data_IF_748068055059
#
_entry.id   IF_748068055059
#
_cell.length_a   1.000
_cell.length_b   1.000
_cell.length_c   1.000
_cell.angle_alpha   90.00
_cell.angle_beta   90.00
_cell.angle_gamma   90.00
#
_symmetry.space_group_name_H-M   'P 1'
#
loop_
_entity.id
_entity.type
_entity.pdbx_description
1 polymer ?
#
# COMPACT_ATOMS: atom_id res chain seq x y z
N UNK A 1 -6.43 6.12 25.70
CA UNK A 1 -4.75 6.10 24.92
C UNK A 1 -5.08 4.81 24.12
N UNK A 2 -4.64 5.10 22.98
CA UNK A 2 -4.99 4.53 21.42
C UNK A 2 -3.56 3.17 21.77
N UNK A 3 -4.33 2.07 20.61
CA UNK A 3 -4.16 0.91 20.88
C UNK A 3 -2.74 1.03 19.73
N UNK A 4 -2.42 1.39 19.24
CA UNK A 4 -0.84 1.82 18.70
C UNK A 4 -0.21 2.55 19.85
N UNK A 5 -0.61 3.05 20.70
CA UNK A 5 0.43 3.97 21.87
C UNK A 5 1.94 3.06 21.84
N UNK A 6 2.94 4.13 21.72
CA UNK A 6 3.97 3.56 21.87
C UNK A 6 4.69 3.01 20.98
N UNK A 7 4.31 3.02 19.47
CA UNK A 7 4.57 2.06 18.61
C UNK A 7 5.48 3.04 17.16
N UNK A 8 6.12 2.61 16.98
CA UNK A 8 7.14 4.06 15.72
C UNK A 8 6.72 2.71 14.87
N UNK A 9 6.10 3.55 13.78
CA UNK A 9 6.12 3.65 12.35
C UNK A 9 6.36 3.84 11.26
N UNK A 10 7.43 3.51 10.32
CA UNK A 10 7.42 4.04 8.94
C UNK A 10 6.52 4.34 8.03
N UNK A 11 5.95 5.30 7.69
CA UNK A 11 5.24 5.83 6.36
C UNK A 11 5.48 5.63 5.02
N UNK A 12 5.48 5.14 4.14
CA UNK A 12 5.98 5.33 2.67
C UNK A 12 5.04 6.21 1.79
N UNK A 13 5.19 6.76 0.33
CA UNK A 13 3.84 6.59 -0.59
C UNK A 13 3.17 7.80 0.00
N UNK A 14 3.08 8.46 0.51
CA UNK A 14 2.20 10.15 1.33
C UNK A 14 2.56 10.98 -0.13
N UNK A 15 1.88 11.10 -1.15
CA UNK A 15 1.87 11.88 -2.32
C UNK A 15 0.80 13.24 -2.41
N UNK A 16 0.17 12.86 -1.05
CA UNK A 16 -0.78 13.68 -1.27
C UNK A 16 -1.86 13.78 0.30
N UNK A 17 -2.43 14.72 0.53
CA UNK A 17 -3.71 14.02 1.77
C UNK A 17 -4.89 13.36 0.67
N UNK A 18 -4.97 12.62 0.27
CA UNK A 18 -5.52 11.82 -0.74
C UNK A 18 -5.30 10.18 -1.33
N UNK A 19 -4.29 10.42 -0.72
CA UNK A 19 -3.26 8.92 -0.88
C UNK A 19 -3.66 7.97 0.31
N UNK A 20 -3.52 6.73 0.15
CA UNK A 20 -3.88 6.07 1.10
C UNK A 20 -3.11 5.77 2.48
N UNK A 21 -1.87 5.96 2.07
CA UNK A 21 -0.93 6.42 2.79
C UNK A 21 -1.13 7.18 3.88
N UNK A 22 -1.63 8.26 2.91
CA UNK A 22 -1.45 9.41 4.49
C UNK A 22 -3.06 8.83 5.14
N UNK A 23 -3.99 8.29 4.68
CA UNK A 23 -5.62 7.66 5.24
C UNK A 23 -4.55 7.13 6.41
N UNK A 24 -3.82 6.00 6.38
CA UNK A 24 -3.38 5.18 7.05
C UNK A 24 -1.89 5.69 8.28
N UNK A 25 -1.54 7.25 7.42
CA UNK A 25 -0.85 7.24 8.70
C UNK A 25 -1.56 8.30 9.91
N UNK A 26 -2.56 9.19 9.40
CA UNK A 26 -3.77 9.37 10.39
C UNK A 26 -4.19 8.72 10.88
N UNK A 27 -4.63 7.55 10.89
CA UNK A 27 -5.33 6.11 11.41
C UNK A 27 -3.99 6.34 12.75
N UNK A 28 -3.18 5.25 12.19
CA UNK A 28 -2.00 5.12 13.27
C UNK A 28 -1.83 6.02 14.66
N UNK A 29 -1.50 7.40 13.69
CA UNK A 29 -1.23 8.69 14.84
C UNK A 29 -2.67 8.79 15.50
N UNK A 30 -3.39 8.67 15.43
CA UNK A 30 -4.80 8.70 15.91
C UNK A 30 -4.57 7.61 16.94
N UNK A 31 -4.25 6.75 16.95
CA UNK A 31 -3.82 5.40 17.64
C UNK A 31 -2.91 5.22 18.69
N UNK A 32 -2.52 6.59 18.62
CA UNK A 32 -0.85 6.57 19.13
C UNK A 32 0.24 6.23 18.69
N UNK A 33 0.24 6.31 17.72
CA UNK A 33 1.74 5.70 17.13
C UNK A 33 2.52 7.11 16.73
N UNK A 34 4.07 7.17 16.65
CA UNK A 34 4.90 7.98 16.24
C UNK A 34 5.01 7.12 15.03
N UNK A 35 5.33 8.54 13.98
CA UNK A 35 5.10 7.99 12.84
C UNK A 35 6.69 8.75 12.03
N UNK A 36 7.13 7.97 11.03
CA UNK A 36 8.26 8.76 10.43
C UNK A 36 7.69 8.27 8.91
N UNK A 37 8.20 8.80 7.67
CA UNK A 37 8.05 9.14 6.37
C UNK A 37 9.03 9.06 5.06
N UNK A 38 8.93 8.19 4.72
CA UNK A 38 9.74 8.53 3.00
C UNK A 38 8.89 9.39 2.13
N UNK A 39 9.46 10.04 0.99
CA UNK A 39 9.82 10.72 -0.03
C UNK A 39 11.01 10.21 -1.08
N UNK A 40 10.36 10.25 -2.36
CA UNK A 40 11.43 10.03 -3.53
C UNK A 40 11.52 11.69 -4.30
N UNK A 41 13.19 11.87 -4.06
CA UNK A 41 13.66 13.07 -4.90
C UNK A 41 13.05 14.93 -4.13
N UNK A 42 14.14 15.60 -4.06
CA UNK A 42 14.05 16.95 -3.73
C UNK A 42 12.40 17.43 -4.22
N UNK A 43 11.70 17.35 -5.14
CA UNK A 43 10.56 18.25 -5.58
C UNK A 43 9.11 17.60 -4.36
N UNK A 44 9.48 16.87 -3.64
CA UNK A 44 8.27 16.50 -2.84
C UNK A 44 8.51 16.77 -1.24
N UNK A 45 9.72 16.65 -1.08
CA UNK A 45 10.27 17.27 0.54
C UNK A 45 9.66 18.25 1.20
N UNK A 46 9.85 19.27 0.61
CA UNK A 46 8.42 20.26 0.95
C UNK A 46 6.94 20.19 1.79
N UNK A 47 6.61 18.86 0.78
CA UNK A 47 5.23 18.38 0.93
C UNK A 47 5.41 17.82 1.73
N UNK A 48 6.73 16.62 2.67
CA UNK A 48 6.16 15.61 3.01
C UNK A 48 6.47 16.39 4.56
N UNK A 49 7.49 17.31 4.32
CA UNK A 49 7.49 18.05 5.58
C UNK A 49 6.25 18.18 6.37
N UNK A 50 5.69 19.00 5.41
CA UNK A 50 4.01 19.83 6.28
C UNK A 50 3.54 18.72 6.52
N UNK A 51 3.00 17.10 5.64
CA UNK A 51 2.47 16.35 5.98
C UNK A 51 3.11 15.74 7.23
N UNK A 52 4.45 15.57 7.20
CA UNK A 52 4.76 15.11 8.88
C UNK A 52 4.73 15.77 10.22
N UNK A 53 4.60 17.13 9.59
CA UNK A 53 4.01 18.08 11.17
C UNK A 53 2.71 17.98 11.17
N UNK A 54 1.80 17.66 10.29
CA UNK A 54 0.26 17.13 10.38
C UNK A 54 0.36 15.94 12.07
N UNK A 55 1.52 15.17 11.69
CA UNK A 55 1.45 14.09 12.41
C UNK A 55 2.54 14.24 13.57
N UNK A 56 2.85 15.12 14.14
CA UNK A 56 4.06 15.64 14.74
C UNK A 56 5.47 15.01 14.68
N UNK A 57 5.68 15.01 13.23
CA UNK A 57 6.55 13.99 13.23
C UNK A 57 7.73 15.38 12.36
N UNK A 58 8.96 14.98 12.55
CA UNK A 58 9.98 15.57 11.69
C UNK A 58 10.91 15.03 10.98
N UNK A 59 10.56 13.23 10.84
CA UNK A 59 11.19 12.18 10.69
C UNK A 59 11.07 11.68 8.85
N UNK A 60 11.91 12.35 8.41
CA UNK A 60 11.68 12.37 6.54
C UNK A 60 12.59 12.09 5.94
N UNK A 61 13.21 11.12 5.22
CA UNK A 61 13.73 10.34 4.62
C UNK A 61 13.39 10.42 2.95
N UNK A 62 14.37 10.67 2.36
CA UNK A 62 14.51 10.55 0.73
C UNK A 62 14.97 8.96 0.43
N UNK A 63 14.05 8.39 -0.29
CA UNK A 63 14.65 7.01 -0.76
C UNK A 63 13.78 6.51 -1.98
N UNK A 64 14.44 6.45 -3.37
CA UNK A 64 14.14 5.78 -4.37
C UNK A 64 13.98 4.59 -4.04
N UNK A 65 13.08 3.90 -4.26
CA UNK A 65 13.18 2.15 -3.81
C UNK A 65 13.77 1.49 -5.10
N UNK A 66 14.17 1.84 -5.86
CA UNK A 66 14.76 1.05 -7.15
C UNK A 66 16.37 1.37 -7.12
N UNK A 67 16.28 1.90 -6.36
CA UNK A 67 18.37 1.93 -5.51
C UNK A 67 18.09 1.11 -4.13
N UNK A 68 18.83 -0.21 -4.23
CA UNK A 68 19.09 -0.57 -2.64
C UNK A 68 20.11 -0.05 -1.88
N UNK A 69 21.18 1.08 -2.43
CA UNK A 69 21.64 1.73 -1.73
C UNK A 69 21.15 2.73 -0.82
N UNK A 70 19.84 3.27 -1.26
CA UNK A 70 19.15 4.02 -0.77
C UNK A 70 18.34 3.91 0.24
N UNK A 71 17.84 2.71 0.10
CA UNK A 71 16.80 1.71 0.68
C UNK A 71 17.72 1.66 2.23
N UNK A 72 18.82 0.62 1.92
CA UNK A 72 20.09 0.88 2.67
C UNK A 72 20.13 1.99 3.85
N UNK A 73 20.71 3.08 3.08
CA UNK A 73 21.10 4.67 3.81
C UNK A 73 19.41 5.31 4.51
N UNK A 74 18.33 4.51 3.98
CA UNK A 74 17.47 5.45 4.67
C UNK A 74 17.07 5.15 6.15
N UNK A 75 16.77 3.36 6.07
CA UNK A 75 17.13 2.77 7.41
C UNK A 75 17.90 3.08 8.25
N UNK A 76 18.92 3.07 7.79
CA UNK A 76 20.54 3.56 8.63
C UNK A 76 20.31 4.68 9.37
N UNK A 77 19.67 5.97 8.34
CA UNK A 77 19.33 7.11 8.99
C UNK A 77 18.35 7.50 9.85
N UNK A 78 17.38 6.59 9.77
CA UNK A 78 16.09 6.21 10.44
C UNK A 78 16.66 5.77 11.84
N UNK A 79 17.72 4.87 12.17
CA UNK A 79 17.94 4.11 13.05
C UNK A 79 18.65 5.26 14.16
N UNK A 80 19.11 6.24 13.66
CA UNK A 80 20.10 6.94 14.23
C UNK A 80 19.03 7.98 15.42
N UNK A 81 17.31 8.34 15.27
CA UNK A 81 16.79 8.20 16.24
C UNK A 81 16.29 7.33 16.59
N UNK A 82 15.76 6.52 15.44
CA UNK A 82 14.99 5.04 16.50
C UNK A 82 15.71 4.14 16.19
N UNK A 83 16.48 3.36 17.23
CA UNK A 83 17.47 2.10 17.41
C UNK A 83 16.46 1.21 16.61
N UNK A 84 15.85 0.98 16.98
CA UNK A 84 14.17 0.01 17.20
C UNK A 84 13.16 0.29 16.88
N UNK A 85 12.29 0.31 15.79
CA UNK A 85 10.87 0.15 15.62
C UNK A 85 9.79 -0.79 15.22
N UNK A 86 8.31 -0.86 15.34
CA UNK A 86 8.16 -1.50 15.28
C UNK A 86 7.28 -2.16 13.61
N UNK A 87 7.31 -1.20 12.67
CA UNK A 87 6.68 -1.78 11.61
C UNK A 87 7.10 -0.84 10.22
N UNK A 88 7.11 -1.07 9.19
CA UNK A 88 6.74 -0.30 8.10
C UNK A 88 5.42 -0.15 7.20
N UNK A 89 4.74 0.70 6.53
CA UNK A 89 3.69 0.41 5.71
C UNK A 89 4.29 0.47 4.25
N UNK A 90 4.13 -0.37 3.26
CA UNK A 90 4.93 -0.17 1.79
C UNK A 90 3.78 0.49 0.92
N UNK A 91 3.37 0.95 0.69
CA UNK A 91 2.43 2.13 -0.16
C UNK A 91 2.71 2.75 -1.44
N UNK A 92 3.81 2.05 -2.23
CA UNK A 92 4.60 2.39 -3.16
C UNK A 92 4.20 1.14 -4.08
N UNK A 93 4.48 1.88 -5.74
CA UNK A 93 3.73 1.13 -6.71
C UNK A 93 3.76 2.27 -8.00
N UNK A 94 4.55 1.61 -9.25
CA UNK A 94 4.51 2.42 -10.22
C UNK A 94 4.64 1.35 -11.28
N UNK A 95 4.22 2.12 -12.58
CA UNK A 95 4.63 1.16 -13.82
C UNK A 95 4.82 2.33 -14.88
N UNK A 96 5.54 1.93 -15.92
CA UNK A 96 5.54 3.35 -17.11
C UNK A 96 3.92 2.96 -18.09
N UNK A 97 3.70 4.28 -17.66
CA UNK A 97 2.87 4.63 -18.75
C UNK A 97 2.22 3.73 -20.21
N UNK A 98 2.97 3.12 -20.98
CA UNK A 98 2.40 1.95 -21.82
C UNK A 98 2.22 1.04 -20.99
N UNK A 99 2.81 0.55 -20.21
CA UNK A 99 2.06 -0.55 -19.30
C UNK A 99 1.35 -1.10 -19.35
N UNK A 100 0.11 0.34 -18.69
CA UNK A 100 -0.65 -0.23 -17.96
C UNK A 100 -2.10 0.43 -19.12
N UNK A 101 -1.85 1.13 -20.37
CA UNK A 101 -2.73 1.90 -21.52
C UNK A 101 -2.55 0.64 -22.62
N UNK A 102 -4.06 1.13 -23.07
CA UNK A 102 -4.57 -0.08 -24.36
C UNK A 102 -4.71 -1.50 -23.91
N UNK A 103 -4.46 -2.56 -24.73
CA UNK A 103 -4.76 -4.04 -24.48
C UNK A 103 -3.47 -4.23 -23.73
N UNK A 104 -3.29 -5.41 -22.72
CA UNK A 104 -2.46 -6.04 -22.25
C UNK A 104 -0.75 -6.42 -23.39
N UNK A 105 -1.03 -6.45 -24.47
CA UNK A 105 0.02 -7.11 -25.19
C UNK A 105 0.53 -5.75 -26.10
N UNK A 106 0.20 -5.09 -26.36
CA UNK A 106 0.27 -3.53 -26.76
C UNK A 106 1.16 -2.57 -25.93
N UNK A 107 1.23 -2.82 -24.45
CA UNK A 107 1.88 -2.31 -23.84
C UNK A 107 3.26 -3.00 -22.99
N UNK A 108 2.94 -4.31 -23.57
CA UNK A 108 4.08 -5.72 -23.26
C UNK A 108 5.26 -5.16 -23.57
N UNK A 109 6.35 -4.45 -22.67
CA UNK A 109 7.90 -4.49 -23.33
C UNK A 109 8.53 -5.20 -21.83
N UNK A 110 9.85 -6.15 -22.13
CA UNK A 110 10.52 -6.42 -21.07
C UNK A 110 11.08 -5.23 -20.41
N UNK A 111 11.40 -4.44 -20.91
CA UNK A 111 11.96 -2.85 -19.53
C UNK A 111 10.47 -2.62 -18.60
N UNK A 112 9.32 -2.31 -19.62
CA UNK A 112 8.14 -1.87 -18.75
C UNK A 112 7.78 -3.14 -17.56
N UNK A 113 8.03 -4.39 -18.08
CA UNK A 113 7.44 -5.30 -17.43
C UNK A 113 8.84 -5.44 -15.70
N UNK A 114 9.49 -4.84 -16.41
CA UNK A 114 11.28 -5.04 -15.16
C UNK A 114 10.77 -3.99 -14.30
N UNK A 115 10.49 -2.58 -14.93
CA UNK A 115 10.20 -1.83 -13.85
C UNK A 115 9.01 -1.12 -13.20
N UNK A 116 8.04 -2.05 -13.92
CA UNK A 116 6.42 -2.17 -13.08
C UNK A 116 6.91 -3.21 -11.80
N UNK A 117 7.76 -4.57 -11.96
CA UNK A 117 7.82 -5.69 -10.73
C UNK A 117 9.06 -5.11 -10.22
N UNK A 118 9.97 -4.27 -10.19
CA UNK A 118 11.30 -4.35 -9.51
C UNK A 118 10.57 -3.31 -8.64
N UNK A 119 9.58 -1.75 -9.07
CA UNK A 119 9.39 -0.40 -8.07
C UNK A 119 7.78 -1.33 -7.25
N UNK A 120 7.07 -2.15 -7.77
CA UNK A 120 5.93 -2.52 -6.81
C UNK A 120 5.66 -3.92 -6.44
N UNK A 121 7.28 -4.64 -6.95
CA UNK A 121 6.93 -6.45 -5.68
C UNK A 121 7.95 -6.20 -5.45
N UNK A 122 9.47 -6.10 -5.88
CA UNK A 122 10.80 -6.35 -5.36
C UNK A 122 10.96 -5.43 -4.19
N UNK A 123 10.43 -4.26 -4.31
CA UNK A 123 10.61 -3.22 -3.26
C UNK A 123 10.02 -3.36 -1.56
N UNK A 124 9.15 -4.29 -1.71
CA UNK A 124 9.10 -4.55 -0.56
C UNK A 124 9.50 -5.25 0.27
N UNK A 125 9.78 -6.60 -0.34
CA UNK A 125 10.72 -7.51 -0.12
C UNK A 125 12.58 -7.46 0.51
N UNK A 126 12.44 -5.84 -0.09
CA UNK A 126 13.79 -5.22 -0.48
C UNK A 126 14.02 -4.59 1.61
N UNK A 127 13.01 -3.81 1.01
CA UNK A 127 12.96 -3.02 2.28
C UNK A 127 12.90 -3.91 3.57
N UNK A 128 11.95 -4.75 3.81
CA UNK A 128 11.44 -5.49 4.96
C UNK A 128 13.45 -6.34 5.16
N UNK A 129 13.94 -6.79 4.09
CA UNK A 129 15.66 -7.06 4.10
C UNK A 129 16.41 -6.21 5.04
N UNK A 130 16.44 -4.67 4.61
CA UNK A 130 17.38 -3.84 4.91
C UNK A 130 16.74 -3.42 6.07
N UNK A 131 15.56 -3.31 7.06
CA UNK A 131 14.95 -3.17 7.74
C UNK A 131 15.18 -3.95 9.23
N UNK A 132 15.30 -4.91 8.77
CA UNK A 132 15.45 -6.31 9.39
C UNK A 132 16.11 -6.12 10.88
N UNK A 133 17.47 -5.35 10.70
CA UNK A 133 18.28 -5.16 11.73
C UNK A 133 17.96 -4.45 12.79
N UNK A 134 16.75 -3.30 12.06
CA UNK A 134 16.20 -2.48 13.30
C UNK A 134 14.76 -2.69 13.76
N UNK A 135 14.67 -3.66 13.32
CA UNK A 135 12.89 -4.00 13.70
C UNK A 135 13.21 -4.62 15.10
N UNK A 136 11.76 -4.12 15.88
CA UNK A 136 11.53 -4.81 17.14
C UNK A 136 11.31 -6.33 17.01
N UNK A 137 11.59 -7.83 17.61
CA UNK A 137 10.85 -8.56 17.56
C UNK A 137 9.33 -8.33 17.78
N UNK A 138 8.45 -9.10 17.11
CA UNK A 138 6.54 -8.72 16.39
C UNK A 138 6.63 -7.52 15.90
N UNK A 139 7.04 -6.93 15.19
CA UNK A 139 6.97 -5.86 14.40
C UNK A 139 6.18 -6.56 13.10
N UNK A 140 5.12 -5.48 12.82
CA UNK A 140 4.17 -5.60 11.65
C UNK A 140 4.84 -4.65 10.67
N UNK A 141 4.52 -5.33 9.59
CA UNK A 141 4.56 -5.18 8.16
C UNK A 141 3.76 -5.23 7.26
N UNK A 142 3.38 -4.06 6.69
CA UNK A 142 2.28 -3.79 5.88
C UNK A 142 1.97 -3.18 4.32
N UNK A 143 1.36 -3.90 3.33
CA UNK A 143 1.73 -3.36 1.71
C UNK A 143 0.10 -3.16 1.14
N UNK A 144 0.37 -2.40 -0.02
CA UNK A 144 -0.95 -2.21 -0.36
C UNK A 144 -0.76 -2.91 -1.72
N UNK A 145 -2.45 -3.82 -1.98
CA UNK A 145 -2.48 -4.37 -3.04
C UNK A 145 -3.56 -3.96 -3.59
N UNK A 146 -4.10 -4.83 -5.03
CA UNK A 146 -5.61 -4.32 -5.60
C UNK A 146 -6.21 -5.64 -6.12
N UNK A 147 -7.31 -5.91 -6.23
CA UNK A 147 -7.95 -6.60 -7.07
C UNK A 147 -7.65 -7.46 -8.05
N UNK A 148 -6.80 -6.59 -9.05
CA UNK A 148 -5.77 -6.92 -10.49
C UNK A 148 -4.60 -7.40 -9.83
N UNK A 149 -4.16 -8.21 -8.85
CA UNK A 149 -3.80 -9.22 -8.84
C UNK A 149 -4.31 -10.31 -8.42
N UNK A 150 -5.66 -10.55 -8.68
CA UNK A 150 -6.42 -11.93 -8.55
C UNK A 150 -7.44 -11.80 -10.15
N UNK A 151 -7.96 -10.55 -10.41
CA UNK A 151 -9.01 -10.87 -11.32
C UNK A 151 -8.09 -9.80 -12.41
N UNK A 152 -8.52 -10.34 -13.81
CA UNK A 152 -8.49 -9.45 -14.86
C UNK A 152 -9.36 -8.15 -14.67
N UNK A 153 -8.28 -6.67 -14.05
CA UNK A 153 -9.15 -5.50 -14.41
C UNK A 153 -8.61 -4.36 -15.83
N UNK A 154 -9.10 -3.83 -16.52
CA UNK A 154 -8.83 -3.78 -17.84
C UNK A 154 -7.85 -2.53 -17.26
N UNK A 155 -6.80 -2.17 -18.58
CA UNK A 155 -5.78 -1.32 -18.44
C UNK A 155 -4.81 -1.03 -17.09
N UNK A 156 -5.67 -2.57 -16.26
CA UNK A 156 -4.58 -2.47 -15.28
C UNK A 156 -3.12 -3.51 -15.53
N UNK A 157 -3.36 -4.69 -16.49
CA UNK A 157 -2.57 -4.87 -17.56
C UNK A 157 -1.36 -5.49 -16.55
N UNK A 158 0.08 -4.95 -16.90
CA UNK A 158 1.12 -4.88 -16.21
C UNK A 158 1.67 -5.10 -15.01
N UNK A 159 0.89 -4.36 -14.00
CA UNK A 159 0.62 -4.00 -12.51
C UNK A 159 -0.09 -4.93 -11.95
N UNK A 160 -0.81 -5.87 -12.50
CA UNK A 160 -2.21 -6.65 -12.34
C UNK A 160 -1.15 -7.93 -11.58
N UNK A 161 0.35 -8.16 -12.77
CA UNK A 161 1.01 -9.12 -12.32
C UNK A 161 1.91 -8.43 -11.24
N UNK A 162 2.75 -6.86 -11.58
CA UNK A 162 3.47 -7.46 -10.29
C UNK A 162 2.85 -7.15 -9.13
N UNK A 163 1.18 -6.61 -8.73
CA UNK A 163 0.83 -7.14 -7.58
C UNK A 163 0.40 -8.27 -6.98
N UNK A 164 0.22 -9.49 -8.24
CA UNK A 164 0.58 -10.86 -7.72
C UNK A 164 1.75 -11.19 -7.18
N UNK A 165 2.56 -10.62 -8.02
CA UNK A 165 4.40 -11.38 -7.21
C UNK A 165 4.82 -10.09 -5.88
N UNK A 166 3.75 -8.99 -5.84
CA UNK A 166 4.08 -8.51 -4.57
C UNK A 166 2.71 -9.44 -3.17
N UNK A 167 1.82 -9.89 -3.57
CA UNK A 167 0.78 -10.57 -2.38
C UNK A 167 1.68 -11.98 -2.18
N UNK A 168 2.27 -12.64 -3.87
CA UNK A 168 3.54 -13.70 -2.96
C UNK A 168 4.13 -13.11 -2.05
N UNK A 169 5.14 -12.20 -2.31
CA UNK A 169 6.17 -11.94 -1.04
C UNK A 169 5.30 -11.76 -0.07
N UNK A 170 4.22 -11.60 0.52
CA UNK A 170 3.21 -11.22 1.90
C UNK A 170 3.75 -12.55 2.29
N UNK A 171 3.55 -13.70 1.87
CA UNK A 171 3.56 -14.99 2.26
C UNK A 171 4.78 -15.64 2.37
N UNK A 172 5.97 -15.34 1.53
CA UNK A 172 7.10 -15.38 1.48
C UNK A 172 7.90 -14.94 2.79
N UNK A 173 7.83 -13.44 3.18
CA UNK A 173 8.12 -12.80 4.36
C UNK A 173 7.31 -12.95 5.28
N UNK A 174 6.19 -13.32 5.21
CA UNK A 174 5.73 -14.21 6.48
C UNK A 174 5.99 -15.29 7.23
N UNK A 175 6.81 -16.14 6.50
CA UNK A 175 6.86 -17.19 6.53
C UNK A 175 8.53 -17.09 7.28
N UNK A 176 9.27 -16.53 6.59
CA UNK A 176 10.35 -15.97 6.51
C UNK A 176 11.01 -15.30 8.18
N UNK A 177 9.85 -14.65 8.66
CA UNK A 177 9.82 -13.46 9.57
C UNK A 177 9.40 -14.17 10.73
N UNK A 178 8.17 -14.59 10.61
CA UNK A 178 7.28 -15.63 11.64
C UNK A 178 8.07 -16.63 12.82
N UNK A 179 8.76 -16.73 12.88
CA UNK A 179 10.08 -17.50 13.67
C UNK A 179 10.10 -16.37 14.88
N UNK A 180 10.45 -14.79 13.80
CA UNK A 180 10.43 -14.22 15.40
C UNK A 180 9.38 -12.98 15.74
N UNK A 181 8.26 -13.78 15.86
CA UNK A 181 6.99 -13.11 16.38
C UNK A 181 6.22 -12.25 15.42
N UNK A 182 7.46 -11.76 13.86
CA UNK A 182 6.85 -10.62 13.47
C UNK A 182 5.67 -11.14 12.08
N UNK A 183 5.01 -9.90 11.85
CA UNK A 183 3.55 -10.20 10.88
C UNK A 183 3.95 -9.63 9.70
N UNK A 184 3.17 -10.07 8.68
CA UNK A 184 3.52 -9.52 7.26
C UNK A 184 2.27 -9.53 6.90
N UNK A 185 1.52 -8.13 6.29
CA UNK A 185 0.10 -8.89 5.81
C UNK A 185 0.05 -7.50 4.69
N UNK A 186 -0.82 -7.86 4.05
CA UNK A 186 -1.45 -6.87 2.54
C UNK A 186 -2.86 -6.50 3.15
N UNK A 187 -3.33 -5.05 2.17
CA UNK A 187 -4.30 -4.80 1.91
C UNK A 187 -4.89 -4.51 0.31
N UNK A 188 -5.70 -5.14 -0.25
CA UNK A 188 -6.55 -5.44 -1.26
C UNK A 188 -7.45 -4.17 -1.00
N UNK A 189 -7.17 -3.34 -1.74
CA UNK A 189 -7.65 -2.04 -0.98
C UNK A 189 -8.83 -1.33 -2.48
N UNK A 190 -9.93 -1.33 -2.52
CA UNK A 190 -10.99 -1.00 -3.36
C UNK A 190 -10.53 0.25 -4.24
N UNK A 191 -10.84 0.70 -5.53
CA UNK A 191 -10.92 1.88 -5.83
C UNK A 191 -10.75 3.27 -5.41
N UNK A 192 -10.18 4.07 -5.15
CA UNK A 192 -9.72 5.37 -4.34
C UNK A 192 -9.03 6.19 -5.11
N UNK A 193 -10.35 7.81 -5.90
CA UNK A 193 -9.72 8.65 -6.09
C UNK A 193 -8.08 9.55 -5.80
N UNK A 194 -7.31 8.41 -6.05
CA UNK A 194 -5.57 9.19 -5.79
C UNK A 194 -5.36 9.87 -6.86
N UNK A 195 -4.03 10.72 -6.30
CA UNK A 195 -3.25 11.11 -7.43
C UNK A 195 -2.77 10.60 -8.23
N UNK A 196 -2.67 8.90 -7.94
CA UNK A 196 -1.93 7.99 -8.70
C UNK A 196 -3.28 7.42 -10.20
N UNK A 197 -4.22 7.33 -9.29
CA UNK A 197 -5.59 6.85 -10.33
C UNK A 197 -5.76 7.78 -11.20
N UNK A 198 -5.45 8.80 -11.18
CA UNK A 198 -5.86 10.17 -11.62
C UNK A 198 -5.56 10.31 -13.55
N UNK A 199 -4.97 9.19 -13.86
CA UNK A 199 -3.94 8.78 -14.74
C UNK A 199 -4.55 7.91 -15.52
N UNK A 200 -5.64 7.39 -14.98
CA UNK A 200 -6.68 5.92 -15.35
C UNK A 200 -7.48 6.67 -16.50
N UNK A 201 -7.45 5.92 -17.54
CA UNK A 201 -8.69 6.54 -18.13
C UNK A 201 -10.06 6.20 -18.25
N UNK A 202 -11.43 6.90 -17.72
CA UNK A 202 -12.31 6.72 -17.52
C UNK A 202 -12.33 5.90 -16.01
N UNK A 203 -11.41 6.68 -15.26
CA UNK A 203 -11.67 6.11 -13.89
C UNK A 203 -12.81 6.69 -13.14
N UNK A 204 -13.31 7.43 -13.56
CA UNK A 204 -15.17 7.87 -12.82
C UNK A 204 -15.70 7.34 -12.73
N UNK A 205 -15.77 6.19 -14.42
CA UNK A 205 -16.71 5.13 -14.80
C UNK A 205 -16.36 3.89 -13.83
N UNK A 206 -15.22 3.59 -13.87
CA UNK A 206 -14.64 2.35 -12.68
C UNK A 206 -15.62 2.76 -11.22
N UNK A 207 -15.28 3.70 -10.57
CA UNK A 207 -15.69 4.23 -9.63
C UNK A 207 -16.99 4.14 -9.12
N UNK A 208 -18.28 4.50 -9.94
CA UNK A 208 -19.49 4.23 -10.54
C UNK A 208 -19.93 2.93 -10.62
N UNK A 209 -19.63 2.51 -11.46
CA UNK A 209 -19.69 0.70 -11.41
C UNK A 209 -19.08 -0.20 -10.07
N UNK A 210 -17.91 0.27 -9.52
CA UNK A 210 -17.75 -0.70 -8.63
C UNK A 210 -18.86 -0.08 -6.86
N UNK A 211 -18.89 1.15 -7.39
CA UNK A 211 -20.26 1.90 -6.23
C UNK A 211 -21.51 0.76 -6.24
N UNK A 212 -21.89 0.48 -7.55
CA UNK A 212 -23.33 -0.33 -7.88
C UNK A 212 -23.17 -1.19 -7.57
N UNK A 213 -22.20 -2.36 -8.01
CA UNK A 213 -21.66 -3.06 -7.48
C UNK A 213 -21.51 -3.90 -6.16
N UNK A 214 -20.68 -3.02 -5.35
CA UNK A 214 -20.31 -3.18 -4.05
C UNK A 214 -21.74 -3.62 -3.08
N UNK A 215 -21.49 -4.87 -2.06
CA UNK A 215 -22.64 -4.57 -1.02
C UNK A 215 -22.64 -3.29 -0.17
N UNK A 216 -21.75 -2.75 -0.03
CA UNK A 216 -21.59 -1.69 0.47
C UNK A 216 -22.12 -0.20 -0.09
N UNK A 217 -22.38 -0.50 -1.37
CA UNK A 217 -23.22 0.20 -2.25
C UNK A 217 -22.46 2.06 -2.69
N UNK A 218 -21.05 1.93 -2.00
CA UNK A 218 -20.46 3.18 -1.95
C UNK A 218 -18.65 2.51 -2.51
N UNK A 219 -18.14 3.55 -2.94
CA UNK A 219 -16.78 3.56 -2.70
C UNK A 219 -15.91 3.84 -1.07
N UNK A 220 -15.06 2.85 -1.45
CA UNK A 220 -14.47 2.83 -0.12
C UNK A 220 -13.32 3.87 0.05
N UNK A 221 -13.42 4.67 1.27
CA UNK A 221 -12.41 5.70 1.04
C UNK A 221 -10.91 5.40 2.37
N UNK A 222 -9.72 6.30 2.46
CA UNK A 222 -8.75 6.45 2.53
C UNK A 222 -9.02 6.05 4.05
N UNK A 223 -9.89 6.72 4.88
CA UNK A 223 -10.15 6.47 6.23
C UNK A 223 -10.70 4.60 6.32
N UNK A 224 -11.45 4.24 5.57
CA UNK A 224 -11.63 2.49 5.57
C UNK A 224 -10.61 1.54 5.65
N UNK A 225 -9.49 2.08 4.70
CA UNK A 225 -8.20 1.70 4.71
C UNK A 225 -7.43 1.94 5.76
N UNK A 226 -7.27 2.95 6.32
CA UNK A 226 -6.42 3.01 7.12
C UNK A 226 -6.72 2.91 8.58
N UNK A 227 -8.07 2.46 8.97
CA UNK A 227 -8.98 1.66 9.73
C UNK A 227 -7.81 0.44 9.82
N UNK A 228 -7.96 -0.55 9.10
CA UNK A 228 -7.66 -1.76 8.98
C UNK A 228 -6.34 -1.69 8.88
N UNK A 229 -5.46 -0.57 8.26
CA UNK A 229 -4.21 -0.91 8.45
C UNK A 229 -3.73 -0.62 9.87
N UNK A 230 -4.44 0.13 10.66
CA UNK A 230 -3.94 0.31 12.11
C UNK A 230 -4.10 -0.67 13.00
N UNK A 231 -5.21 -1.41 12.66
CA UNK A 231 -5.48 -2.83 13.17
C UNK A 231 -4.39 -3.64 12.92
N UNK A 232 -4.08 -4.15 11.46
CA UNK A 232 -3.32 -5.03 11.06
C UNK A 232 -1.59 -4.58 11.51
N UNK A 233 -1.47 -3.65 11.65
CA UNK A 233 -0.19 -3.22 12.41
C UNK A 233 0.05 -2.93 13.75
N UNK A 234 -1.00 -3.00 15.30
CA UNK A 234 -1.24 -3.42 15.72
C UNK A 234 -1.05 -4.72 16.62
N UNK A 235 -1.01 -4.79 18.01
CA UNK A 235 -1.05 -5.98 18.62
C UNK A 235 -2.56 -6.90 18.68
N UNK A 236 -3.40 -5.90 18.54
CA UNK A 236 -4.90 -7.05 18.05
C UNK A 236 -4.88 -7.66 16.82
N UNK A 237 -3.92 -7.39 16.02
CA UNK A 237 -4.14 -8.37 14.85
C UNK A 237 -2.83 -9.31 15.03
N UNK A 238 -2.45 -10.03 16.30
CA UNK A 238 -1.18 -11.05 17.04
C UNK A 238 -1.56 -12.34 16.33
N UNK A 239 -2.76 -12.42 15.95
CA UNK A 239 -3.12 -13.90 14.92
C UNK A 239 -3.36 -13.70 13.66
N UNK A 240 -2.77 -12.78 13.23
CA UNK A 240 -2.80 -12.33 11.25
C UNK A 240 -1.60 -12.19 10.87
N UNK A 241 -1.45 -12.95 9.94
CA UNK A 241 0.09 -12.53 8.97
C UNK A 241 -0.23 -13.63 8.10
N UNK A 242 0.53 -13.59 6.80
CA UNK A 242 0.47 -13.76 5.68
C UNK A 242 -0.63 -13.59 4.68
N UNK A 243 -1.72 -12.83 5.02
CA UNK A 243 -3.37 -12.30 4.53
C UNK A 243 -3.02 -11.35 3.96
N UNK A 244 -4.33 -11.03 3.07
CA UNK A 244 -4.45 -10.02 2.17
C UNK A 244 -5.18 -9.93 2.41
N UNK A 245 -5.94 -8.72 3.33
CA UNK A 245 -7.31 -8.23 3.53
C UNK A 245 -8.10 -7.43 2.59
N UNK A 246 -9.25 -7.73 2.41
CA UNK A 246 -10.04 -7.18 0.95
C UNK A 246 -10.36 -5.73 2.02
N UNK A 247 -10.27 -4.31 1.57
CA UNK A 247 -10.71 -3.45 1.52
C UNK A 247 -11.66 -2.68 0.96
N UNK A 248 -12.89 -3.11 0.29
CA UNK A 248 -13.27 -3.14 -1.40
C UNK A 248 -14.72 -2.49 -0.37
N UNK A 249 -15.28 -2.66 0.30
CA UNK A 249 -16.86 -2.90 0.25
C UNK A 249 -17.94 -3.89 -0.22
N UNK A 250 -17.02 -4.78 -0.41
CA UNK A 250 -17.05 -6.15 -0.96
C UNK A 250 -17.34 -6.80 -2.29
N UNK A 251 -16.30 -5.88 -2.93
CA UNK A 251 -16.71 -5.77 -4.80
C UNK A 251 -15.90 -6.92 -5.29
N UNK A 252 -15.09 -7.21 -4.54
CA UNK A 252 -14.44 -8.62 -5.04
C UNK A 252 -14.89 -9.94 -4.65
N UNK A 253 -15.82 -9.52 -3.96
CA UNK A 253 -16.74 -11.40 -3.48
C UNK A 253 -18.12 -11.44 -4.51
N UNK A 254 -18.42 -9.83 -4.98
CA UNK A 254 -19.70 -10.01 -6.22
C UNK A 254 -19.32 -10.46 -7.38
N UNK A 255 -20.08 -10.97 -8.45
CA UNK A 255 -20.29 -11.06 -10.24
C UNK A 255 -19.84 -10.13 -10.41
N UNK A 256 -19.78 -8.97 -10.47
CA UNK A 256 -19.79 -7.72 -10.72
C UNK A 256 -21.16 -7.12 -11.84
N UNK A 257 -22.41 -8.01 -11.38
CA UNK A 257 -23.62 -7.58 -11.91
C UNK A 257 -23.98 -6.91 -10.57
N UNK A 258 -24.37 -5.63 -11.26
CA UNK A 258 -25.64 -4.39 -10.57
C UNK A 258 -27.36 -5.48 -9.76
N UNK A 259 -27.42 -5.52 -8.87
CA UNK A 259 -29.17 -6.13 -8.40
C UNK A 259 -29.85 -4.96 -9.36
N UNK A 260 -29.44 -3.58 -9.75
CA UNK A 260 -30.43 -2.73 -10.45
C UNK A 260 -30.57 -2.91 -11.98
N UNK A 261 -29.99 -3.68 -12.67
CA UNK A 261 -30.11 -4.33 -13.92
C UNK A 261 -31.17 -5.18 -14.14
N UNK A 262 -32.07 -4.82 -14.19
CA UNK A 262 -33.43 -5.77 -14.31
C UNK A 262 -33.28 -5.96 -15.88
N UNK A 263 -33.33 -6.66 -16.48
CA UNK A 263 -33.42 -7.44 -17.82
C UNK A 263 -34.40 -6.19 -18.34
N UNK A 264 -34.72 -4.99 -18.77
CA UNK A 264 -35.57 -4.31 -19.80
C UNK A 264 -36.11 -5.42 -20.51
N UNK A 265 -36.94 -6.30 -20.34
CA UNK A 265 -37.80 -7.32 -21.32
C UNK A 265 -38.56 -6.51 -21.94
N UNK A 266 -38.20 -6.59 -23.33
CA UNK A 266 -38.87 -5.85 -24.59
C UNK A 266 -39.64 -6.69 -24.71
#
# INVERSE_FOLDING_TARGET
>A
MGFLSGKKLLITGVLSNRSIAYGIARACHQQGAELAFSYVGERFKDRITEFAAEFDSTLIFDCDVSDDAQIHQMFADLSKTWPKFDGFVHSIGFAPREAIAGDFLDGLSREAFRVAHDISAYSFPAMAKAALPYLNDRAALLTLSYLGALRIIPHYNTMGLAKASLEASVRYLAESLGPRGMRVNGISAGPIKTLAASGIKDFGKLLGMVAAASPLRRNITIEDVGNVAAFLLSDLASGVTAEITHVDGGFSQTGGASRDSEPVVS
#
